data_IF_001307344102
#
_entry.id   IF_001307344102
#
_cell.length_a   1.000
_cell.length_b   1.000
_cell.length_c   1.000
_cell.angle_alpha   90.00
_cell.angle_beta   90.00
_cell.angle_gamma   90.00
#
_symmetry.space_group_name_H-M   'P 1'
#
loop_
_entity.id
_entity.type
_entity.pdbx_description
1 polymer ?
#
# COMPACT_ATOMS: atom_id res chain seq x y z
N UNK A 1 0.66 -8.45 -8.75
CA UNK A 1 0.98 -7.51 -9.76
C UNK A 1 0.64 -6.15 -9.45
N UNK A 2 1.11 -5.01 -9.40
CA UNK A 2 0.63 -3.29 -8.67
C UNK A 2 -0.21 -3.21 -9.20
N UNK A 3 -0.84 -1.96 -8.30
CA UNK A 3 -2.15 -1.17 -9.02
C UNK A 3 -2.22 0.00 -10.15
N UNK A 4 -0.90 -0.12 -9.88
CA UNK A 4 -0.96 1.40 -10.93
C UNK A 4 1.07 1.11 -11.74
N UNK A 5 1.01 0.17 -12.44
CA UNK A 5 2.93 0.11 -12.24
C UNK A 5 3.41 0.97 -13.31
N UNK A 6 2.05 2.07 -14.30
CA UNK A 6 3.37 3.00 -15.03
C UNK A 6 3.54 3.69 -13.97
N UNK A 7 3.08 4.17 -13.10
CA UNK A 7 3.33 5.39 -12.13
C UNK A 7 4.52 5.50 -11.20
N UNK A 8 4.75 3.80 -10.71
CA UNK A 8 5.41 3.09 -10.04
C UNK A 8 6.80 3.49 -11.00
N UNK A 9 6.67 2.82 -11.87
CA UNK A 9 8.27 3.03 -12.96
C UNK A 9 8.13 4.14 -12.80
N UNK A 10 7.30 5.48 -13.28
CA UNK A 10 7.91 6.34 -13.58
C UNK A 10 8.79 7.22 -12.53
N UNK A 11 8.19 7.03 -11.11
CA UNK A 11 8.99 7.23 -9.49
C UNK A 11 10.26 5.98 -9.82
N UNK A 12 10.41 5.06 -9.95
CA UNK A 12 11.50 4.17 -9.83
C UNK A 12 12.52 4.87 -10.81
N UNK A 13 12.43 5.30 -12.32
CA UNK A 13 13.06 5.76 -13.29
C UNK A 13 13.94 6.72 -12.21
N UNK A 14 12.73 7.87 -12.34
CA UNK A 14 13.11 9.46 -11.27
C UNK A 14 14.49 8.73 -10.11
N UNK A 15 13.86 7.71 -9.59
CA UNK A 15 15.07 7.65 -8.19
C UNK A 15 16.06 6.88 -8.80
N UNK A 16 16.71 6.13 -9.77
CA UNK A 16 17.26 5.57 -10.77
C UNK A 16 18.10 6.45 -11.23
N UNK A 17 17.54 7.83 -12.09
CA UNK A 17 18.39 8.95 -12.49
C UNK A 17 19.02 9.96 -11.34
N UNK A 18 18.60 9.96 -9.82
CA UNK A 18 18.73 10.47 -9.08
C UNK A 18 19.91 9.52 -8.08
N UNK A 19 20.19 8.23 -8.50
CA UNK A 19 21.12 7.40 -7.97
C UNK A 19 21.13 7.07 -6.30
N UNK A 20 19.98 6.84 -5.97
CA UNK A 20 18.43 6.57 -4.94
C UNK A 20 19.12 5.09 -4.67
N UNK A 21 18.24 4.28 -5.98
CA UNK A 21 18.29 2.86 -5.87
C UNK A 21 19.53 2.37 -5.45
N UNK A 22 20.99 2.70 -6.12
CA UNK A 22 21.63 2.43 -6.32
C UNK A 22 22.59 2.35 -4.97
N UNK A 23 22.31 3.37 -4.07
CA UNK A 23 22.69 3.78 -2.90
C UNK A 23 22.03 2.65 -1.88
N UNK A 24 20.67 3.17 -1.94
CA UNK A 24 20.02 1.64 -1.19
C UNK A 24 20.73 0.53 -1.68
N UNK A 25 20.93 -0.28 -2.79
CA UNK A 25 21.23 -1.21 -2.83
C UNK A 25 22.51 -1.42 -2.18
N UNK A 26 23.60 -0.46 -2.33
CA UNK A 26 24.75 -0.74 -1.81
C UNK A 26 24.90 -0.86 -0.30
N UNK A 27 23.90 0.02 0.13
CA UNK A 27 23.74 0.40 1.68
C UNK A 27 22.90 -0.91 2.85
N UNK A 28 21.72 -1.77 2.29
CA UNK A 28 20.95 -2.65 2.45
C UNK A 28 20.51 -3.42 1.67
N UNK A 29 21.25 -3.93 0.73
CA UNK A 29 21.12 -4.79 -0.19
C UNK A 29 20.19 -4.98 -1.01
N UNK A 30 20.14 -5.61 -2.39
CA UNK A 30 19.35 -5.68 -3.48
C UNK A 30 17.99 -5.38 -3.01
N UNK A 31 16.92 -4.99 -4.18
CA UNK A 31 15.61 -4.60 -3.92
C UNK A 31 14.95 -5.77 -4.84
N UNK A 32 14.41 -6.56 -4.16
CA UNK A 32 13.63 -7.84 -4.67
C UNK A 32 11.88 -7.66 -4.57
N UNK A 33 11.43 -6.71 -3.99
CA UNK A 33 10.28 -6.52 -4.59
C UNK A 33 9.43 -4.97 -4.41
N UNK A 34 8.82 -4.43 -5.13
CA UNK A 34 7.51 -3.23 -5.08
C UNK A 34 6.33 -3.26 -4.15
N UNK A 35 6.14 -2.40 -3.16
CA UNK A 35 4.75 -2.52 -2.98
C UNK A 35 4.17 -1.10 -2.88
N UNK A 36 3.41 -0.98 -2.93
CA UNK A 36 2.29 0.34 -3.59
C UNK A 36 1.23 0.79 -3.02
N UNK A 37 0.88 1.66 -2.22
CA UNK A 37 -0.02 1.56 -1.56
C UNK A 37 -1.02 2.98 -2.15
N UNK A 38 -2.22 3.03 -2.36
CA UNK A 38 -3.04 4.11 -3.04
C UNK A 38 -4.33 4.13 -2.63
N UNK A 39 -5.25 5.14 -2.64
CA UNK A 39 -6.91 5.28 -1.96
C UNK A 39 -7.23 4.54 -3.74
N UNK A 40 -8.54 3.54 -2.95
CA UNK A 40 -9.28 2.79 -3.37
C UNK A 40 -10.45 3.10 -3.40
N UNK A 41 -11.42 1.76 -4.05
CA UNK A 41 -13.06 1.84 -3.73
C UNK A 41 -13.16 0.51 -2.74
N UNK A 42 -14.48 0.48 -2.21
CA UNK A 42 -13.97 -0.71 -1.27
C UNK A 42 -14.76 -2.18 -2.74
N UNK A 43 -14.45 -3.19 -2.82
CA UNK A 43 -15.42 -4.24 -3.60
C UNK A 43 -16.38 -4.66 -3.06
N UNK A 44 -17.55 -4.62 -4.32
CA UNK A 44 -18.89 -4.80 -4.64
C UNK A 44 -19.13 -6.24 -3.79
N UNK A 45 -18.51 -7.13 -3.85
CA UNK A 45 -19.00 -8.32 -3.08
C UNK A 45 -18.83 -8.35 -1.44
N UNK A 46 -17.61 -7.15 -0.51
CA UNK A 46 -18.17 -6.85 0.52
C UNK A 46 -18.30 -5.68 0.41
N UNK A 47 -19.15 -4.79 0.20
CA UNK A 47 -19.50 -3.59 0.10
C UNK A 47 -20.56 -3.53 1.37
N UNK A 48 -21.71 -4.21 1.07
CA UNK A 48 -22.94 -4.13 2.37
C UNK A 48 -22.07 -4.16 3.58
N UNK A 49 -21.17 -5.11 3.75
CA UNK A 49 -20.68 -5.44 4.97
C UNK A 49 -19.36 -4.35 5.47
N UNK A 50 -19.03 -3.78 4.72
CA UNK A 50 -18.10 -2.33 5.06
C UNK A 50 -18.74 -1.72 5.36
N UNK A 51 -19.94 -1.69 4.65
CA UNK A 51 -21.00 0.21 4.93
C UNK A 51 -21.78 -0.15 5.72
N UNK A 52 -22.19 -1.68 6.57
CA UNK A 52 -23.04 -1.56 7.34
C UNK A 52 -23.93 -0.39 7.93
N UNK A 53 -22.99 0.09 8.98
CA UNK A 53 -22.71 0.75 9.68
C UNK A 53 -21.78 2.07 9.33
N UNK A 54 -22.06 2.64 8.37
CA UNK A 54 -20.59 3.63 7.89
C UNK A 54 -21.51 4.21 6.21
N UNK A 55 -21.34 5.52 6.36
CA UNK A 55 -21.45 5.89 5.15
C UNK A 55 -20.15 6.22 3.96
N UNK A 56 -20.32 5.79 2.68
CA UNK A 56 -18.88 5.61 1.98
C UNK A 56 -18.31 6.69 2.20
N UNK A 57 -19.21 8.33 2.05
CA UNK A 57 -18.11 9.44 1.99
C UNK A 57 -17.62 9.79 3.49
N UNK A 58 -17.56 8.87 4.18
CA UNK A 58 -16.94 8.92 6.20
C UNK A 58 -15.82 8.26 5.75
N UNK A 59 -15.20 7.60 4.28
CA UNK A 59 -14.70 6.47 4.32
C UNK A 59 -13.65 6.96 3.66
N UNK A 60 -12.21 6.61 3.74
CA UNK A 60 -10.93 6.43 2.96
C UNK A 60 -10.81 5.40 3.15
N UNK A 61 -10.77 4.67 1.52
CA UNK A 61 -10.09 3.08 1.25
C UNK A 61 -8.72 3.30 0.69
N UNK A 62 -7.78 2.11 1.45
CA UNK A 62 -6.26 2.26 1.20
C UNK A 62 -6.04 0.64 0.95
N UNK A 63 -5.57 0.96 -0.45
CA UNK A 63 -5.30 -0.45 -1.31
C UNK A 63 -3.81 -0.48 -1.45
N UNK A 64 -3.50 -1.60 -0.61
CA UNK A 64 -1.77 -2.16 -0.81
C UNK A 64 -1.60 -3.31 -1.81
N UNK A 65 -0.84 -3.35 -2.67
CA UNK A 65 -0.44 -4.13 -4.08
C UNK A 65 0.93 -4.27 -4.08
N UNK A 66 1.39 -5.68 -4.36
CA UNK A 66 2.70 -6.04 -4.78
C UNK A 66 3.17 -6.64 -6.07
N UNK A 67 4.42 -6.30 -6.34
CA UNK A 67 4.82 -6.78 -7.79
C UNK A 67 4.94 -8.11 -7.87
N UNK A 68 5.24 -9.22 -6.72
CA UNK A 68 5.47 -10.18 -6.62
C UNK A 68 3.69 -11.48 -5.58
N UNK A 69 2.72 -10.26 -5.68
CA UNK A 69 1.17 -10.87 -5.55
C UNK A 69 0.56 -11.14 -6.53
N UNK A 70 -0.19 -11.76 -7.02
CA UNK A 70 -1.33 -11.39 -7.94
C UNK A 70 -2.88 -11.04 -7.02
N UNK A 71 -2.71 -10.35 -5.80
CA UNK A 71 -3.71 -9.94 -4.58
C UNK A 71 -3.39 -8.58 -4.14
N UNK A 72 -4.35 -7.75 -3.85
CA UNK A 72 -4.30 -6.40 -2.93
C UNK A 72 -5.01 -6.57 -1.70
N UNK A 73 -4.34 -5.81 -0.65
CA UNK A 73 -4.60 -5.57 0.54
C UNK A 73 -5.69 -4.84 0.67
N UNK A 74 -7.03 -4.20 1.05
CA UNK A 74 -7.41 -3.15 1.49
C UNK A 74 -8.08 -3.09 2.02
N UNK A 75 -8.06 -1.63 3.24
CA UNK A 75 -8.75 -1.44 4.27
C UNK A 75 -9.28 -0.10 4.70
N UNK A 76 -10.59 0.19 4.91
CA UNK A 76 -11.09 1.56 5.46
C UNK A 76 -11.14 1.91 7.01
N UNK A 77 -10.62 3.28 6.70
CA UNK A 77 -10.20 4.38 7.59
C UNK A 77 -11.59 5.06 7.81
N UNK A 78 -11.92 6.00 8.91
CA UNK A 78 -12.57 7.11 8.78
C UNK A 78 -11.92 8.23 8.62
N UNK A 79 -12.59 8.86 7.80
CA UNK A 79 -11.78 10.60 7.30
C UNK A 79 -11.51 11.20 8.60
N UNK A 80 -12.32 11.31 9.68
CA UNK A 80 -12.50 12.19 11.11
C UNK A 80 -11.11 12.18 11.88
N UNK A 81 -10.82 10.71 12.16
CA UNK A 81 -9.88 10.44 13.09
C UNK A 81 -9.03 9.22 12.75
N UNK A 82 -8.97 8.95 11.29
CA UNK A 82 -8.47 7.54 10.85
C UNK A 82 -8.30 5.97 11.27
N UNK A 83 -9.17 6.16 12.52
CA UNK A 83 -9.17 5.24 13.24
C UNK A 83 -10.20 4.01 11.86
N UNK A 84 -9.83 2.47 12.32
CA UNK A 84 -10.39 1.44 11.69
C UNK A 84 -12.02 1.32 11.54
N UNK A 85 -11.96 1.54 10.26
CA UNK A 85 -13.73 1.05 10.19
C UNK A 85 -14.17 -0.14 9.72
N UNK A 86 -12.99 -0.81 9.48
CA UNK A 86 -13.42 -2.29 8.73
C UNK A 86 -12.06 -2.97 9.38
N UNK A 87 -12.58 -4.51 9.14
CA UNK A 87 -11.24 -5.72 9.21
C UNK A 87 -10.23 -5.05 7.63
N UNK A 88 -9.22 -5.68 7.30
CA UNK A 88 -8.52 -6.18 6.37
C UNK A 88 -9.14 -6.97 5.42
N UNK A 89 -8.98 -6.36 4.45
CA UNK A 89 -10.02 -7.85 3.04
C UNK A 89 -8.92 -7.99 2.08
N UNK A 90 -8.94 -9.40 1.20
CA UNK A 90 -7.77 -9.73 0.22
C UNK A 90 -9.15 -9.39 -1.33
N UNK A 91 -8.17 -8.94 -1.83
CA UNK A 91 -8.98 -9.18 -3.47
C UNK A 91 -7.44 -9.79 -4.24
N UNK A 92 -8.38 -10.64 -5.00
CA UNK A 92 -8.08 -11.37 -6.01
C UNK A 92 -7.66 -10.84 -7.20
N UNK A 93 -6.68 -10.20 -7.86
CA UNK A 93 -6.39 -9.44 -9.32
C UNK A 93 -6.39 -10.33 -10.50
N UNK A 94 -6.39 -12.10 -10.14
CA UNK A 94 -6.36 -13.33 -11.30
C UNK A 94 -7.11 -14.11 -10.31
N UNK A 95 -8.01 -14.79 -11.13
CA UNK A 95 -9.10 -16.27 -10.46
C UNK A 95 -7.80 -16.94 -9.67
N UNK A 96 -7.75 -17.18 -8.15
CA UNK A 96 -7.08 -18.20 -7.37
C UNK A 96 -5.78 -17.74 -6.82
N UNK A 97 -5.76 -16.73 -6.98
CA UNK A 97 -4.15 -16.33 -6.93
C UNK A 97 -3.81 -16.07 -5.19
N UNK A 98 -2.99 -16.62 -4.77
CA UNK A 98 -2.05 -16.24 -3.56
C UNK A 98 -2.43 -14.83 -2.70
N UNK A 99 -2.98 -15.80 -1.73
CA UNK A 99 -3.42 -14.61 -0.59
C UNK A 99 -2.10 -13.99 0.11
N UNK A 100 -1.66 -12.75 0.45
CA UNK A 100 -0.63 -12.41 0.84
C UNK A 100 -0.27 -12.75 2.36
N UNK A 101 0.92 -13.41 2.67
CA UNK A 101 0.90 -13.62 4.06
C UNK A 101 0.63 -12.68 5.27
N UNK A 102 0.99 -13.20 6.63
CA UNK A 102 0.14 -12.01 8.17
C UNK A 102 1.54 -11.45 7.61
N UNK A 103 3.25 -11.71 7.40
CA UNK A 103 4.15 -10.78 7.12
C UNK A 103 3.66 -9.41 6.86
N UNK A 104 3.24 -9.22 5.66
CA UNK A 104 2.64 -8.66 4.38
C UNK A 104 1.79 -7.80 4.70
N UNK A 105 0.45 -8.46 5.65
CA UNK A 105 -0.63 -7.72 6.15
C UNK A 105 0.14 -6.58 7.49
N UNK A 106 0.86 -7.19 7.46
CA UNK A 106 1.80 -6.50 9.33
C UNK A 106 2.38 -5.33 8.54
N UNK A 107 2.97 -5.72 7.36
CA UNK A 107 4.04 -4.39 6.70
C UNK A 107 2.59 -3.31 6.48
N UNK A 108 2.01 -4.11 5.96
CA UNK A 108 0.90 -2.81 5.01
C UNK A 108 0.39 -2.04 6.25
N UNK A 109 0.22 -2.54 7.61
CA UNK A 109 -0.62 -1.72 8.93
C UNK A 109 0.48 -0.65 8.99
N UNK A 110 1.43 -1.18 9.27
CA UNK A 110 2.89 -0.43 9.49
C UNK A 110 3.06 0.75 8.81
N UNK A 111 2.74 0.35 7.53
CA UNK A 111 3.21 1.85 6.63
C UNK A 111 2.27 2.38 6.80
N UNK A 112 0.66 2.58 7.35
CA UNK A 112 -0.24 2.98 7.42
C UNK A 112 -0.32 4.03 8.61
N UNK A 113 -0.04 3.44 9.56
CA UNK A 113 0.61 3.93 10.75
C UNK A 113 1.46 4.76 11.12
N UNK A 114 2.97 4.33 10.13
CA UNK A 114 3.79 5.86 10.03
C UNK A 114 3.61 6.56 9.49
N UNK A 115 2.64 6.36 7.97
CA UNK A 115 2.90 7.58 7.08
C UNK A 115 1.55 8.32 6.72
N UNK A 116 0.45 7.69 7.29
CA UNK A 116 -0.73 7.65 7.42
C UNK A 116 -1.64 8.69 8.86
N UNK A 117 -1.46 7.38 9.43
CA UNK A 117 -2.05 8.07 10.71
C UNK A 117 -1.45 8.82 11.94
N UNK A 118 0.26 8.57 11.53
CA UNK A 118 1.04 9.31 12.96
C UNK A 118 1.53 11.12 11.99
N UNK A 119 1.37 10.92 10.71
CA UNK A 119 1.63 11.86 9.64
C UNK A 119 1.04 13.32 10.17
N UNK A 120 1.68 14.45 10.87
CA UNK A 120 1.59 15.58 11.39
C UNK A 120 1.29 16.60 10.51
N UNK A 121 1.90 16.31 8.93
CA UNK A 121 1.47 17.61 8.66
C UNK A 121 0.46 17.19 7.02
N UNK A 122 -0.61 16.06 7.41
CA UNK A 122 -1.28 15.75 6.40
C UNK A 122 -0.46 14.11 5.56
N UNK A 123 -0.57 13.28 4.61
CA UNK A 123 -0.67 12.01 4.27
C UNK A 123 -0.44 12.15 2.61
N UNK A 124 0.75 11.91 1.99
CA UNK A 124 0.98 11.55 0.45
C UNK A 124 0.57 10.56 -0.11
N UNK A 125 0.30 10.63 -1.10
CA UNK A 125 -0.55 8.98 -1.77
C UNK A 125 -0.27 9.42 -3.62
N UNK A 126 0.23 8.03 -4.06
CA UNK A 126 0.68 6.62 -3.47
C UNK A 126 1.90 6.36 -2.75
N UNK A 127 1.64 6.00 -2.00
CA UNK A 127 3.05 5.43 -0.80
C UNK A 127 3.79 4.42 -1.92
N UNK A 128 4.82 4.24 -2.24
CA UNK A 128 5.87 3.56 -2.94
C UNK A 128 7.09 2.70 -1.66
N UNK A 129 6.99 1.76 -1.72
CA UNK A 129 7.96 1.01 -0.90
C UNK A 129 8.77 0.34 -1.72
N UNK A 130 10.12 0.12 -1.71
CA UNK A 130 10.91 -1.08 -2.25
C UNK A 130 11.54 -1.98 -1.48
N UNK A 131 11.59 -3.16 -0.83
CA UNK A 131 11.77 -3.80 -0.25
C UNK A 131 12.65 -4.91 -0.35
N UNK A 132 13.68 -5.55 0.29
CA UNK A 132 14.70 -6.88 0.30
C UNK A 132 13.83 -7.46 1.91
N UNK A 133 15.01 -8.24 1.67
CA UNK A 133 14.95 -8.93 2.81
C UNK A 133 14.68 -8.62 3.94
N UNK A 134 15.46 -7.54 4.22
CA UNK A 134 15.65 -7.02 5.82
C UNK A 134 15.46 -5.50 5.77
N UNK A 135 15.45 -5.02 4.71
CA UNK A 135 14.93 -3.79 4.63
C UNK A 135 14.17 -3.06 3.36
N UNK A 136 13.62 -1.64 3.69
CA UNK A 136 12.51 -1.12 3.14
C UNK A 136 12.95 0.47 2.59
N UNK A 137 12.63 0.78 1.86
CA UNK A 137 12.91 2.32 0.98
C UNK A 137 11.41 2.60 0.78
N UNK A 138 10.42 3.32 1.77
CA UNK A 138 9.65 4.23 1.45
C UNK A 138 9.75 5.82 0.82
N UNK A 139 9.19 5.51 0.14
CA UNK A 139 8.71 6.96 -0.91
C UNK A 139 6.97 7.51 -0.67
N UNK A 140 6.85 8.67 0.06
CA UNK A 140 5.99 9.83 0.16
C UNK A 140 5.94 10.69 -0.94
N UNK A 141 4.77 10.92 -1.39
CA UNK A 141 5.01 12.21 -2.41
C UNK A 141 4.80 13.21 -1.50
N UNK A 142 5.56 14.13 -0.99
CA UNK A 142 5.30 15.94 -0.32
C UNK A 142 3.91 16.53 -0.66
#
# INVERSE_FOLDING_TARGET
MLIDPSSFKRLEDSLIEQGKIEKFEKESGKILGRVMITIGSIPDDIKEDVLRDNEEDDLIIFNCSFDFYNSTLGIALYKKDLKLASRIWITEQEEGAEKPSQDWIEFFIRLLVEYVIESNDGFGYPIYAFVNNDSEMVIVPE
#
